data_IF_046609397815
#
_entry.id   IF_046609397815
#
_cell.length_a   1.000
_cell.length_b   1.000
_cell.length_c   1.000
_cell.angle_alpha   90.00
_cell.angle_beta   90.00
_cell.angle_gamma   90.00
#
_symmetry.space_group_name_H-M   'P 1'
#
loop_
_entity.id
_entity.type
_entity.pdbx_description
1 polymer ?
#
# COMPACT_ATOMS: atom_id res chain seq x y z
N UNK A 1 11.68 25.59 -7.32
CA UNK A 1 12.55 25.04 -6.57
C UNK A 1 12.06 24.01 -5.67
N UNK A 2 10.94 23.60 -5.82
CA UNK A 2 10.21 22.47 -5.02
C UNK A 2 10.59 21.04 -5.74
N UNK A 3 10.46 20.94 -6.90
CA UNK A 3 10.48 19.99 -7.66
C UNK A 3 12.00 18.77 -7.25
N UNK A 4 13.14 19.86 -7.23
CA UNK A 4 14.47 20.07 -7.04
C UNK A 4 14.50 18.86 -5.49
N UNK A 5 13.86 18.86 -4.60
CA UNK A 5 13.75 17.71 -3.40
C UNK A 5 13.18 16.15 -3.00
N UNK A 6 12.37 16.86 -4.60
CA UNK A 6 11.80 15.14 -5.11
C UNK A 6 12.66 14.35 -5.40
N UNK A 7 13.13 15.67 -6.77
CA UNK A 7 14.00 14.31 -7.68
C UNK A 7 15.57 13.68 -7.17
N UNK A 8 15.75 15.04 -5.96
CA UNK A 8 16.92 13.93 -4.71
C UNK A 8 16.94 12.91 -4.58
N UNK A 9 15.49 12.21 -4.22
CA UNK A 9 15.15 11.31 -3.81
C UNK A 9 15.01 9.71 -4.97
N UNK A 10 14.76 10.30 -5.94
CA UNK A 10 14.51 9.90 -7.08
C UNK A 10 16.10 9.85 -7.56
N UNK A 11 17.10 10.14 -7.55
CA UNK A 11 18.82 9.76 -7.59
C UNK A 11 18.88 8.64 -6.87
N UNK A 12 18.17 7.48 -5.95
CA UNK A 12 18.38 6.51 -5.46
C UNK A 12 17.99 5.20 -6.54
N UNK A 13 17.26 5.84 -7.70
CA UNK A 13 16.24 4.82 -8.32
C UNK A 13 16.71 4.88 -9.79
N UNK A 14 18.40 5.22 -9.76
CA UNK A 14 19.39 5.56 -11.26
C UNK A 14 19.19 3.78 -11.94
N UNK A 15 18.25 2.66 -11.22
CA UNK A 15 18.35 1.26 -12.15
C UNK A 15 16.76 1.19 -12.21
N UNK A 16 16.02 2.14 -12.12
CA UNK A 16 14.75 1.73 -11.97
C UNK A 16 14.01 2.61 -13.25
N UNK A 17 13.16 2.76 -14.13
CA UNK A 17 12.46 3.37 -14.92
C UNK A 17 11.07 4.10 -14.05
N UNK A 18 10.94 5.43 -13.99
CA UNK A 18 9.97 5.55 -13.53
C UNK A 18 9.09 6.50 -14.89
N UNK A 19 8.21 6.51 -14.28
CA UNK A 19 7.21 7.13 -15.66
C UNK A 19 5.94 7.69 -15.08
N UNK A 20 5.59 8.81 -15.11
CA UNK A 20 4.43 9.36 -14.52
C UNK A 20 3.58 10.25 -15.42
N UNK A 21 2.80 10.04 -15.43
CA UNK A 21 1.52 10.77 -16.63
C UNK A 21 0.39 11.19 -15.57
N UNK A 22 -0.18 12.02 -16.06
CA UNK A 22 -1.40 12.81 -15.59
C UNK A 22 -1.14 14.24 -15.05
N UNK A 23 -2.27 15.25 -14.26
CA UNK A 23 -2.68 16.25 -13.96
C UNK A 23 -1.74 16.56 -12.62
N UNK A 24 -0.95 17.31 -12.40
CA UNK A 24 -0.68 17.46 -10.55
C UNK A 24 -0.59 19.04 -10.69
N UNK A 25 -1.93 19.82 -9.67
CA UNK A 25 -1.97 20.85 -9.11
C UNK A 25 -1.69 21.04 -7.88
N UNK A 26 -0.95 22.40 -7.36
CA UNK A 26 -1.03 22.68 -5.88
C UNK A 26 0.54 23.02 -5.77
N UNK A 27 0.84 22.78 -4.36
CA UNK A 27 1.79 23.10 -3.61
C UNK A 27 2.25 21.90 -3.16
N UNK A 28 3.81 21.67 -2.43
CA UNK A 28 4.28 20.59 -2.30
C UNK A 28 3.30 20.32 -1.11
N UNK A 29 3.43 20.78 -0.33
CA UNK A 29 2.48 20.89 1.20
C UNK A 29 1.26 20.31 0.92
N UNK A 30 0.33 20.52 -0.35
CA UNK A 30 -0.44 20.27 -0.46
C UNK A 30 -0.84 20.42 -2.23
N UNK A 31 -0.78 18.93 -2.45
CA UNK A 31 -1.24 18.11 -3.71
C UNK A 31 -2.02 17.98 -4.75
N UNK A 32 -2.46 17.95 -5.35
CA UNK A 32 -3.70 17.14 -6.13
C UNK A 32 -3.23 16.52 -7.46
N UNK A 33 -3.36 15.26 -7.20
CA UNK A 33 -3.33 14.47 -8.23
C UNK A 33 -4.46 13.68 -8.91
N UNK A 34 -4.63 14.40 -10.35
CA UNK A 34 -5.75 13.65 -11.33
C UNK A 34 -5.42 12.71 -12.70
N UNK A 35 -6.06 11.45 -12.81
CA UNK A 35 -5.52 10.70 -13.73
C UNK A 35 -4.18 10.55 -13.91
N UNK A 36 -3.41 10.42 -12.38
CA UNK A 36 -2.13 9.98 -12.35
C UNK A 36 -2.23 8.50 -12.81
N UNK A 37 -1.05 8.21 -13.82
CA UNK A 37 -0.72 6.87 -13.92
C UNK A 37 0.85 6.98 -13.62
N UNK A 38 1.45 6.30 -12.21
CA UNK A 38 2.82 6.14 -12.41
C UNK A 38 3.35 4.72 -12.91
N UNK A 39 4.22 4.33 -13.65
CA UNK A 39 4.97 3.26 -13.77
C UNK A 39 6.36 3.13 -12.63
N UNK A 40 6.84 2.13 -11.89
CA UNK A 40 8.14 2.06 -11.36
C UNK A 40 8.39 0.51 -11.67
N UNK A 41 9.86 0.28 -11.71
CA UNK A 41 10.49 -0.63 -11.90
C UNK A 41 9.74 -1.84 -13.01
N UNK A 42 10.04 -3.12 -12.48
CA UNK A 42 9.28 -4.16 -13.18
C UNK A 42 7.82 -4.47 -13.04
N UNK A 43 7.29 -4.56 -12.09
CA UNK A 43 6.19 -4.81 -11.70
C UNK A 43 4.73 -3.90 -10.99
N UNK A 44 5.50 -2.82 -10.38
CA UNK A 44 4.59 -1.73 -10.17
C UNK A 44 3.85 -0.63 -11.00
N UNK A 45 2.63 -0.46 -11.18
CA UNK A 45 1.63 0.22 -12.09
C UNK A 45 1.02 1.09 -10.77
N UNK A 46 0.32 2.70 -10.75
CA UNK A 46 -0.59 2.85 -10.04
C UNK A 46 -1.28 3.78 -10.75
N UNK A 47 -2.79 3.81 -10.80
CA UNK A 47 -3.82 4.18 -11.82
C UNK A 47 -4.45 4.78 -10.79
N UNK A 48 -4.74 6.11 -11.02
CA UNK A 48 -5.87 6.39 -10.05
C UNK A 48 -5.71 8.37 -9.59
N UNK A 49 -6.27 9.11 -8.78
CA UNK A 49 -6.27 10.06 -8.11
C UNK A 49 -5.86 10.19 -6.62
N UNK A 50 -4.95 11.27 -6.35
CA UNK A 50 -4.72 11.68 -5.11
C UNK A 50 -4.88 13.40 -4.67
N UNK A 51 -4.77 12.99 -3.40
CA UNK A 51 -4.50 14.39 -2.43
C UNK A 51 -4.27 13.98 -1.21
N UNK A 52 -3.05 15.06 -1.21
CA UNK A 52 -1.75 15.07 -0.21
C UNK A 52 -1.83 16.46 0.98
N UNK A 53 -1.11 16.06 1.91
CA UNK A 53 -1.30 17.26 2.27
C UNK A 53 -0.23 16.71 3.64
N UNK A 54 0.87 17.76 3.68
CA UNK A 54 1.73 17.78 4.55
C UNK A 54 3.56 17.23 4.10
N UNK A 55 3.19 16.88 2.71
CA UNK A 55 4.84 16.88 2.31
C UNK A 55 5.65 18.04 2.62
N UNK A 56 7.11 17.70 2.54
CA UNK A 56 7.62 16.23 2.36
C UNK A 56 8.14 14.95 3.39
N UNK A 57 7.06 15.67 4.84
CA UNK A 57 6.92 15.04 6.02
C UNK A 57 6.18 13.64 5.50
N UNK A 58 6.32 12.66 5.00
CA UNK A 58 5.61 11.46 4.69
C UNK A 58 4.94 11.05 5.54
N UNK A 59 5.57 10.73 7.18
CA UNK A 59 4.74 10.21 8.05
C UNK A 59 3.89 11.13 8.50
N UNK A 60 3.83 12.47 8.43
CA UNK A 60 3.16 13.66 8.85
C UNK A 60 2.03 14.24 7.57
N UNK A 61 2.37 13.21 6.53
CA UNK A 61 1.22 13.86 5.43
C UNK A 61 -0.17 12.81 5.76
N UNK A 62 -1.09 13.43 5.28
CA UNK A 62 -2.45 12.90 5.14
C UNK A 62 -2.81 12.78 3.59
N UNK A 63 -2.97 11.21 3.56
CA UNK A 63 -2.95 10.86 2.12
C UNK A 63 -4.86 10.46 1.78
N UNK A 64 -5.35 11.24 0.51
CA UNK A 64 -6.47 10.48 0.14
C UNK A 64 -5.92 9.89 -1.04
N UNK A 65 -6.14 9.08 -1.35
CA UNK A 65 -5.85 7.74 -2.86
C UNK A 65 -7.08 7.47 -3.28
N UNK A 66 -7.66 7.62 -4.29
CA UNK A 66 -8.51 6.77 -5.08
C UNK A 66 -7.89 5.93 -6.14
N UNK A 67 -7.91 4.70 -5.85
CA UNK A 67 -6.74 3.20 -6.71
C UNK A 67 -8.08 3.24 -7.46
N UNK A 68 -7.67 3.54 -9.04
CA UNK A 68 -8.46 2.67 -9.90
C UNK A 68 -7.59 1.27 -10.49
N UNK A 69 -6.48 1.21 -10.15
CA UNK A 69 -5.60 0.00 -10.23
C UNK A 69 -4.18 0.35 -9.23
N UNK A 70 -3.86 -0.36 -8.44
CA UNK A 70 -2.52 -1.05 -8.47
C UNK A 70 -1.50 -1.89 -8.49
N UNK A 71 -1.03 -2.34 -9.05
CA UNK A 71 0.12 -3.92 -9.40
C UNK A 71 1.10 -3.66 -8.72
N UNK A 72 1.86 -4.37 -7.31
CA UNK A 72 2.81 -4.09 -7.20
C UNK A 72 3.37 -5.40 -6.68
N UNK A 73 4.71 -5.59 -6.11
CA UNK A 73 5.13 -6.38 -5.04
C UNK A 73 5.67 -6.11 -4.15
N UNK A 74 6.02 -7.15 -2.44
CA UNK A 74 6.32 -6.17 -2.08
C UNK A 74 8.14 -5.88 -1.38
N UNK A 75 8.81 -7.09 -2.81
CA UNK A 75 10.25 -6.50 -2.92
C UNK A 75 10.08 -4.94 -3.88
N UNK A 76 9.65 -4.75 -4.69
CA UNK A 76 8.84 -3.50 -5.33
C UNK A 76 8.87 -2.54 -4.32
N UNK A 77 7.59 -2.54 -3.37
CA UNK A 77 7.47 -1.89 -2.72
C UNK A 77 8.60 -1.29 -1.56
N UNK A 78 9.82 -2.43 -1.22
CA UNK A 78 11.01 -2.23 -0.20
C UNK A 78 11.53 -0.72 -1.34
N UNK A 79 12.06 -1.08 -2.38
CA UNK A 79 12.86 -0.52 -2.80
C UNK A 79 12.26 1.10 -3.11
N UNK A 80 10.84 1.21 -3.07
CA UNK A 80 10.64 2.52 -3.02
C UNK A 80 10.83 3.27 -1.41
N UNK A 81 10.39 2.12 -0.30
CA UNK A 81 10.23 2.60 0.86
C UNK A 81 10.87 1.70 1.45
N UNK A 82 12.24 1.93 1.20
CA UNK A 82 13.21 0.93 2.23
C UNK A 82 13.14 1.31 3.75
N UNK A 83 12.96 2.02 4.28
CA UNK A 83 12.86 2.33 5.90
C UNK A 83 11.79 1.73 6.50
N UNK A 84 10.42 1.51 5.57
CA UNK A 84 9.32 0.47 5.89
C UNK A 84 9.70 -0.91 6.19
N UNK A 85 9.79 -1.30 7.68
CA UNK A 85 10.16 -2.96 7.64
C UNK A 85 9.03 -3.41 7.21
N UNK A 86 8.67 -4.46 6.27
CA UNK A 86 7.69 -5.20 5.48
C UNK A 86 7.89 -6.26 6.39
N UNK A 87 6.48 -7.24 7.21
CA UNK A 87 6.94 -8.60 7.70
C UNK A 87 6.74 -9.39 6.31
N UNK A 88 7.78 -10.56 6.61
CA UNK A 88 8.35 -11.61 5.90
C UNK A 88 6.96 -12.45 5.12
N UNK A 89 5.84 -12.64 5.79
CA UNK A 89 4.93 -13.68 5.34
C UNK A 89 4.23 -12.83 4.12
N UNK A 90 4.56 -11.47 3.82
CA UNK A 90 3.63 -10.81 2.99
C UNK A 90 4.32 -10.90 1.75
N UNK A 91 5.60 -10.95 1.64
CA UNK A 91 5.97 -11.64 0.29
C UNK A 91 5.67 -12.79 -0.20
N UNK A 92 4.64 -13.71 0.62
CA UNK A 92 4.00 -14.67 -0.12
C UNK A 92 2.84 -14.27 -0.69
N UNK A 93 2.25 -13.26 -0.82
CA UNK A 93 1.39 -12.09 -1.72
C UNK A 93 1.72 -12.25 -3.10
N UNK A 94 3.14 -12.70 -3.54
CA UNK A 94 3.25 -12.18 -4.95
C UNK A 94 3.03 -11.14 -5.30
N UNK A 95 2.53 -11.28 -6.49
CA UNK A 95 1.94 -9.77 -6.95
C UNK A 95 0.65 -9.41 -6.82
N UNK A 96 0.29 -7.69 -6.50
CA UNK A 96 -0.66 -7.28 -4.99
C UNK A 96 -1.45 -6.67 -6.68
N UNK A 97 -2.29 -6.75 -6.62
CA UNK A 97 -3.67 -6.07 -7.23
C UNK A 97 -4.55 -5.38 -6.19
N UNK A 98 -4.69 -3.83 -6.03
CA UNK A 98 -5.51 -3.30 -5.41
C UNK A 98 -6.10 -2.28 -5.91
N UNK A 99 -7.77 -2.44 -5.70
CA UNK A 99 -8.61 -1.41 -6.63
C UNK A 99 -9.79 -0.71 -4.88
N UNK A 100 -9.86 0.75 -5.28
CA UNK A 100 -10.19 1.14 -4.03
C UNK A 100 -9.92 2.24 -3.49
N UNK A 101 -9.99 2.51 -2.41
CA UNK A 101 -9.40 4.05 -1.90
C UNK A 101 -8.64 3.68 -0.39
N UNK A 102 -7.56 4.37 -0.34
CA UNK A 102 -6.68 4.49 1.21
C UNK A 102 -6.72 5.59 1.61
N UNK A 103 -7.11 6.56 2.71
CA UNK A 103 -7.67 7.57 3.44
C UNK A 103 -7.18 7.74 4.50
N UNK A 104 -6.16 8.56 5.28
CA UNK A 104 -5.72 8.68 6.32
C UNK A 104 -3.93 9.02 6.69
N UNK A 105 -3.35 8.45 7.37
CA UNK A 105 -1.60 8.70 7.00
C UNK A 105 -0.81 7.71 6.19
N UNK A 106 -0.11 7.34 6.37
CA UNK A 106 0.88 6.92 5.75
C UNK A 106 1.02 5.43 7.20
N UNK A 107 1.11 5.64 8.05
CA UNK A 107 0.83 4.84 9.55
C UNK A 107 -0.21 4.83 10.25
N UNK A 108 -1.53 5.62 9.55
CA UNK A 108 -2.94 4.69 10.60
C UNK A 108 -4.07 5.56 9.62
N UNK A 109 -4.29 4.67 8.84
CA UNK A 109 -5.62 5.00 7.84
C UNK A 109 -6.42 3.76 7.66
N UNK A 110 -7.77 4.05 6.92
CA UNK A 110 -8.43 3.26 6.16
C UNK A 110 -8.44 2.84 5.09
N UNK A 111 -8.35 1.11 4.90
CA UNK A 111 -8.54 0.65 3.35
C UNK A 111 -9.40 0.29 2.76
N UNK A 112 -10.68 0.95 2.39
CA UNK A 112 -11.94 0.57 1.66
C UNK A 112 -11.86 0.27 0.52
N UNK A 113 -11.34 -1.74 -0.11
CA UNK A 113 -11.30 -1.94 -1.66
C UNK A 113 -10.70 -3.53 -1.46
N UNK A 114 -10.98 -4.40 -2.70
CA UNK A 114 -10.36 -5.32 -3.24
C UNK A 114 -9.13 -5.78 -3.30
N UNK A 115 -8.81 -6.65 -2.51
CA UNK A 115 -6.98 -6.81 -3.40
C UNK A 115 -7.09 -8.27 -3.64
N UNK A 116 -6.29 -8.79 -4.32
CA UNK A 116 -6.25 -9.61 -5.35
C UNK A 116 -5.08 -10.13 -5.09
N UNK A 117 -4.84 -11.14 -4.68
CA UNK A 117 -3.06 -11.78 -4.71
C UNK A 117 -2.78 -12.96 -5.77
N UNK A 118 -1.47 -13.98 -5.28
CA UNK A 118 -1.18 -15.29 -5.71
C UNK A 118 -2.57 -16.02 -4.72
N UNK A 119 -2.66 -15.85 -3.55
CA UNK A 119 -2.98 -16.69 -2.44
C UNK A 119 -4.55 -16.53 -2.41
N UNK A 120 -5.27 -15.70 -3.08
CA UNK A 120 -6.37 -15.63 -3.13
C UNK A 120 -7.02 -13.91 -2.78
N UNK A 121 -7.96 -13.24 -2.85
CA UNK A 121 -9.06 -12.01 -3.11
C UNK A 121 -9.24 -11.75 -1.27
N UNK A 122 -8.90 -10.57 -1.08
CA UNK A 122 -9.91 -9.99 0.00
C UNK A 122 -10.38 -8.56 0.02
N UNK A 123 -11.77 -8.49 0.39
CA UNK A 123 -12.17 -7.03 0.25
C UNK A 123 -11.99 -6.47 1.48
N UNK A 124 -11.78 -5.35 1.88
CA UNK A 124 -11.34 -4.60 2.92
C UNK A 124 -12.39 -3.14 3.39
N UNK A 125 -12.57 -3.23 4.73
CA UNK A 125 -13.00 -1.99 5.08
C UNK A 125 -12.77 -1.86 6.30
N UNK A 126 -11.02 -1.88 6.71
CA UNK A 126 -10.62 -1.74 7.93
C UNK A 126 -9.64 -0.64 8.03
N UNK A 127 -9.29 -0.27 9.17
CA UNK A 127 -8.71 0.81 10.11
C UNK A 127 -7.06 0.10 9.83
N UNK A 128 -6.13 0.22 9.73
CA UNK A 128 -4.56 -0.33 10.09
C UNK A 128 -3.77 1.21 10.26
N UNK A 129 -3.34 0.76 11.61
CA UNK A 129 -2.45 2.01 12.58
C UNK A 129 -1.16 0.78 12.91
N UNK A 130 0.15 1.74 12.70
CA UNK A 130 1.15 1.16 13.49
C UNK A 130 2.31 2.20 14.41
N UNK A 131 2.09 1.71 15.31
CA UNK A 131 2.55 2.12 16.47
C UNK A 131 4.32 1.95 16.47
N UNK A 132 4.77 3.42 15.62
CA UNK A 132 6.32 2.77 16.32
C UNK A 132 7.01 2.94 17.27
N UNK A 133 6.31 3.79 18.36
CA UNK A 133 6.98 2.99 19.71
C UNK A 133 6.72 1.80 19.69
N UNK A 134 5.80 0.80 19.63
CA UNK A 134 5.30 -0.38 20.70
C UNK A 134 5.88 -1.45 19.35
N UNK A 135 6.52 -1.04 18.07
CA UNK A 135 6.90 -1.59 17.10
C UNK A 135 5.55 -2.43 16.56
N UNK A 136 4.02 -2.43 16.57
CA UNK A 136 2.97 -2.91 17.08
C UNK A 136 2.25 -2.52 15.69
N UNK A 137 1.93 -3.26 14.57
CA UNK A 137 0.50 -3.13 14.05
C UNK A 137 -0.85 -3.23 14.35
N UNK A 138 -1.78 -2.21 14.62
CA UNK A 138 -3.34 -2.61 14.84
C UNK A 138 -4.22 -2.78 13.39
N UNK A 139 -4.97 -3.29 13.81
CA UNK A 139 -6.08 -3.22 12.43
C UNK A 139 -7.47 -3.55 12.94
N UNK A 140 -8.51 -2.88 12.78
CA UNK A 140 -10.32 -2.77 12.91
C UNK A 140 -10.85 -2.83 11.97
N UNK A 141 -12.00 -3.72 11.52
CA UNK A 141 -13.03 -2.99 10.55
C UNK A 141 -13.36 -4.43 10.22
N UNK A 142 -13.96 -4.34 8.69
CA UNK A 142 -14.76 -5.67 8.46
C UNK A 142 -13.69 -6.49 6.85
N UNK A 143 -13.53 -7.50 7.18
CA UNK A 143 -13.11 -8.39 6.20
C UNK A 143 -13.78 -9.26 5.65
N UNK A 144 -13.48 -9.41 3.90
CA UNK A 144 -13.91 -10.68 3.30
C UNK A 144 -12.67 -11.11 3.08
N UNK A 145 -12.32 -12.39 3.28
CA UNK A 145 -11.33 -13.74 2.36
C UNK A 145 -12.27 -14.54 1.34
N UNK A 146 -11.81 -14.85 0.10
CA UNK A 146 -12.05 -15.38 -0.96
C UNK A 146 -11.07 -16.45 -1.30
N UNK A 147 -11.26 -18.19 -1.35
CA UNK A 147 -10.40 -18.67 -1.43
C UNK A 147 -9.25 -18.26 -1.22
N UNK A 148 -8.30 -17.34 0.13
CA UNK A 148 -7.18 -17.46 0.49
C UNK A 148 -6.61 -18.34 1.07
N UNK A 149 -5.48 -18.55 0.41
CA UNK A 149 -4.28 -19.71 1.21
C UNK A 149 -3.92 -18.83 2.94
N UNK A 150 -4.21 -19.30 3.71
CA UNK A 150 -3.77 -18.97 5.23
C UNK A 150 -2.21 -19.63 5.23
N UNK A 151 -2.31 -21.11 5.19
CA UNK A 151 -1.09 -21.85 5.01
C UNK A 151 -0.02 -21.48 4.59
N UNK A 152 -0.23 -21.17 3.63
CA UNK A 152 1.14 -20.06 2.54
C UNK A 152 1.34 -19.16 2.79
N UNK A 153 0.12 -18.35 3.42
CA UNK A 153 0.53 -16.97 3.72
C UNK A 153 1.50 -16.34 5.01
N UNK A 154 0.98 -17.87 6.46
CA UNK A 154 1.42 -18.10 7.36
C UNK A 154 3.26 -18.74 7.92
N UNK A 155 3.09 -19.33 6.08
CA UNK A 155 4.09 -20.28 6.40
C UNK A 155 3.88 -22.00 6.99
N UNK A 156 2.35 -22.50 7.05
CA UNK A 156 1.61 -23.40 7.75
C UNK A 156 0.74 -24.06 7.32
N UNK A 157 1.17 -24.78 6.21
CA UNK A 157 0.20 -25.30 5.33
C UNK A 157 0.09 -27.18 5.78
N UNK A 158 0.60 -27.12 7.31
CA UNK A 158 0.04 -28.65 7.65
C UNK A 158 -1.28 -27.84 8.23
N UNK A 159 -1.28 -26.94 9.49
CA UNK A 159 -2.59 -26.79 9.93
C UNK A 159 -3.66 -25.57 9.58
N UNK A 160 -2.99 -25.33 8.38
CA UNK A 160 -4.38 -23.97 7.80
C UNK A 160 -3.91 -24.50 6.24
N UNK A 161 -4.96 -24.13 5.70
CA UNK A 161 -5.68 -24.37 4.04
C UNK A 161 -6.06 -22.63 3.29
N UNK A 162 -7.08 -23.04 2.43
CA UNK A 162 -7.90 -21.63 2.27
C UNK A 162 -9.23 -22.04 3.23
N UNK A 163 -9.23 -20.71 3.09
CA UNK A 163 -10.37 -19.91 4.03
C UNK A 163 -11.36 -19.58 2.83
N UNK A 164 -12.71 -18.87 2.84
CA UNK A 164 -13.50 -18.17 2.79
C UNK A 164 -14.15 -17.73 3.66
N UNK A 165 -14.00 -16.43 4.24
CA UNK A 165 -14.39 -15.76 5.32
C UNK A 165 -14.99 -14.65 5.11
N UNK A 166 -15.87 -13.96 6.39
CA UNK A 166 -16.86 -12.65 5.84
C UNK A 166 -16.57 -12.30 7.41
N UNK A 167 -16.47 -11.29 8.24
CA UNK A 167 -16.55 -10.86 9.76
C UNK A 167 -15.78 -9.45 9.91
N UNK A 168 -16.24 -8.98 11.60
CA UNK A 168 -14.84 -8.21 11.84
C UNK A 168 -13.86 -8.59 12.10
N UNK A 169 -12.98 -7.70 11.83
CA UNK A 169 -11.43 -7.69 13.27
C UNK A 169 -11.58 -7.20 13.59
N UNK A 170 -10.89 -7.33 14.57
CA UNK A 170 -9.83 -6.39 15.90
C UNK A 170 -8.67 -7.30 16.15
N UNK A 171 -7.49 -6.62 15.88
CA UNK A 171 -6.05 -7.22 16.57
C UNK A 171 -4.86 -6.47 16.40
N UNK A 172 -4.10 -6.79 16.64
CA UNK A 172 -2.85 -6.16 16.75
C UNK A 172 -1.65 -7.31 16.89
N UNK A 173 -0.51 -6.89 16.47
CA UNK A 173 0.66 -7.88 16.20
C UNK A 173 1.16 -8.23 15.10
N UNK A 174 2.10 -7.98 14.62
CA UNK A 174 2.85 -8.66 13.31
C UNK A 174 4.34 -8.55 13.44
#
# INVERSE_FOLDING_TARGET
>A
KDLGYFLRNLDKLEHNRLTINGEIDGRINNLKGRGIEIRAGNNSVFQGDFYTRGLPSIYETSLNLRVKRLATTIDDARKFYPQIKFPANLNNLGLIYYTGSLDGFITDFVSNGKLVTSLGTANTDVNFKYDKKKNKAFYKGNLALNEFNLGKFFNDEINLGKVSLQGKIDGGGL
#
